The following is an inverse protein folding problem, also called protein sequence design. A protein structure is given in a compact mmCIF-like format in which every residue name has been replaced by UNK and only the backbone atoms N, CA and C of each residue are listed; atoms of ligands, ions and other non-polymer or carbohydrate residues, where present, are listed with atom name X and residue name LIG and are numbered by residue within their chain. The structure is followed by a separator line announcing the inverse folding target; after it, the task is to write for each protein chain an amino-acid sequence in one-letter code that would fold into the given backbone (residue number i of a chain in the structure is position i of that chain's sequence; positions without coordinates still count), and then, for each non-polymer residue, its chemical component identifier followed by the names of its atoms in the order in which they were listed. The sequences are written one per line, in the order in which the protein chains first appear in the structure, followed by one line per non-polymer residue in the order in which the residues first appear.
data_IF_990153485591
#
_entry.id   IF_990153485591
#
_cell.length_a   1.000
_cell.length_b   1.000
_cell.length_c   1.000
_cell.angle_alpha   90.00
_cell.angle_beta   90.00
_cell.angle_gamma   90.00
#
_symmetry.space_group_name_H-M   'P 1'
#
loop_
_entity.id
_entity.type
_entity.pdbx_description
1 polymer ?
#
# COMPACT_ATOMS: atom_id res chain seq x y z
N UNK A 1 -5.73 -32.71 -10.64
CA UNK A 1 -4.52 -32.57 -10.65
C UNK A 1 -4.05 -31.57 -11.78
N UNK A 2 -4.37 -31.12 -12.71
CA UNK A 2 -3.47 -30.34 -13.83
C UNK A 2 -4.04 -28.89 -13.46
N UNK A 3 -4.65 -28.33 -12.78
CA UNK A 3 -5.27 -27.33 -12.85
C UNK A 3 -4.69 -26.90 -11.14
N UNK A 4 -3.90 -28.09 -10.27
CA UNK A 4 -3.11 -27.66 -8.89
C UNK A 4 -2.45 -26.46 -8.84
N UNK A 5 -1.46 -27.00 -9.32
CA UNK A 5 -0.46 -25.99 -9.52
C UNK A 5 -0.38 -24.70 -9.59
N UNK A 6 -0.97 -24.62 -10.91
CA UNK A 6 -1.77 -23.09 -11.99
C UNK A 6 -2.60 -22.45 -10.01
N UNK A 7 -3.47 -23.16 -9.64
CA UNK A 7 -4.14 -21.99 -9.20
C UNK A 7 -2.89 -21.72 -7.69
N UNK A 8 -2.12 -22.71 -7.06
CA UNK A 8 -1.42 -22.59 -6.03
C UNK A 8 -0.71 -21.15 -6.26
N UNK A 9 0.03 -21.42 -7.58
CA UNK A 9 0.78 -19.73 -8.17
C UNK A 9 0.03 -18.82 -8.29
N UNK A 10 -1.28 -18.94 -8.85
CA UNK A 10 -1.72 -17.57 -9.31
C UNK A 10 -2.70 -16.69 -7.89
N UNK A 11 -2.16 -17.78 -6.70
CA UNK A 11 -2.69 -17.31 -5.35
C UNK A 11 -1.51 -16.90 -4.40
N UNK A 12 -0.12 -17.08 -4.97
CA UNK A 12 0.93 -16.83 -4.27
C UNK A 12 1.15 -15.06 -3.79
N UNK A 13 1.36 -14.89 -5.43
CA UNK A 13 1.52 -13.50 -5.39
C UNK A 13 0.70 -11.85 -4.54
N UNK A 14 -0.61 -12.29 -4.95
CA UNK A 14 -1.46 -11.48 -3.71
C UNK A 14 -1.01 -12.05 -2.20
N UNK A 15 -0.56 -13.03 -1.83
CA UNK A 15 -0.40 -13.01 -0.63
C UNK A 15 0.56 -12.99 0.06
N UNK A 16 1.85 -12.97 -1.00
CA UNK A 16 2.66 -12.02 -0.89
C UNK A 16 2.86 -10.79 -1.14
N UNK A 17 2.03 -9.77 -1.68
CA UNK A 17 1.42 -8.73 -1.62
C UNK A 17 0.98 -7.87 -0.66
N UNK A 18 -0.21 -8.54 -0.03
CA UNK A 18 -0.84 -8.11 0.70
C UNK A 18 0.63 -7.66 2.46
N UNK A 19 1.26 -8.81 2.54
CA UNK A 19 2.05 -8.73 3.39
C UNK A 19 3.10 -7.87 3.49
N UNK A 20 3.41 -7.66 2.12
CA UNK A 20 4.74 -6.90 1.66
C UNK A 20 4.22 -5.07 2.27
N UNK A 21 2.51 -4.71 1.56
CA UNK A 21 2.10 -3.56 1.88
C UNK A 21 2.21 -3.34 3.09
N UNK A 22 1.50 -4.80 4.23
CA UNK A 22 0.85 -4.14 5.54
C UNK A 22 2.28 -3.71 6.43
N UNK A 23 3.66 -4.27 5.91
CA UNK A 23 4.70 -4.19 6.72
C UNK A 23 5.57 -2.93 5.56
N UNK A 24 5.47 -2.54 4.66
CA UNK A 24 5.55 -1.22 4.61
C UNK A 24 4.99 -0.30 5.10
N UNK A 25 3.51 0.03 4.63
CA UNK A 25 3.12 1.05 5.59
C UNK A 25 3.44 1.32 7.52
N UNK A 26 3.53 -0.07 7.60
CA UNK A 26 3.54 -0.52 9.30
C UNK A 26 5.07 0.14 9.94
N UNK A 27 5.94 -0.01 8.78
CA UNK A 27 7.35 0.25 9.25
C UNK A 27 8.17 1.19 8.30
N UNK A 28 7.52 2.07 7.58
CA UNK A 28 8.47 3.26 7.01
C UNK A 28 8.46 3.96 7.80
N UNK A 29 9.58 4.39 7.53
CA UNK A 29 10.34 5.77 9.00
C UNK A 29 9.08 6.90 8.18
N UNK A 30 9.45 7.13 6.68
CA UNK A 30 9.31 8.41 6.06
C UNK A 30 7.75 8.81 6.49
N UNK A 31 6.59 7.85 6.20
CA UNK A 31 5.40 7.93 7.21
C UNK A 31 5.06 8.25 8.38
N UNK A 32 6.16 7.64 9.14
CA UNK A 32 5.93 7.91 10.66
C UNK A 32 5.96 9.18 10.77
N UNK A 33 7.48 9.82 10.10
CA UNK A 33 7.74 11.00 10.32
C UNK A 33 6.48 12.34 9.83
N UNK A 34 5.81 12.19 8.54
CA UNK A 34 5.17 12.63 7.53
C UNK A 34 3.95 13.27 8.87
N UNK A 35 2.98 11.63 8.98
CA UNK A 35 2.40 11.61 10.03
C UNK A 35 2.25 12.43 11.33
N UNK A 36 3.33 12.28 11.74
CA UNK A 36 4.23 13.46 13.16
C UNK A 36 3.77 14.72 12.95
N UNK A 37 4.58 15.14 11.68
CA UNK A 37 4.12 16.91 11.57
C UNK A 37 2.84 17.09 10.70
N UNK A 38 2.41 16.20 10.40
CA UNK A 38 0.82 16.71 10.34
C UNK A 38 0.28 17.07 11.37
N UNK A 39 0.41 15.85 12.21
CA UNK A 39 -0.51 16.14 13.57
C UNK A 39 0.26 17.14 14.39
N UNK A 40 1.62 17.73 14.26
CA UNK A 40 2.12 18.94 15.25
C UNK A 40 1.43 20.01 14.13
N UNK A 41 1.47 20.28 12.89
CA UNK A 41 0.97 21.44 12.53
C UNK A 41 -0.51 21.69 12.31
N UNK A 42 -1.31 20.66 12.27
CA UNK A 42 -2.98 20.33 12.59
C UNK A 42 -3.53 21.19 14.22
N UNK A 43 -2.33 20.17 15.04
CA UNK A 43 -2.46 21.04 16.58
C UNK A 43 -2.11 22.48 16.29
N UNK A 44 -0.88 22.78 15.96
CA UNK A 44 -0.78 24.36 15.95
C UNK A 44 -2.04 25.07 14.94
N UNK A 45 -2.41 24.68 14.00
CA UNK A 45 -3.63 25.70 12.89
C UNK A 45 -4.78 25.51 14.19
N UNK A 46 -5.08 24.25 14.85
CA UNK A 46 -6.37 24.09 15.69
C UNK A 46 -6.20 24.73 16.72
N UNK A 47 -5.16 25.61 17.39
CA UNK A 47 -4.65 25.85 18.77
C UNK A 47 -5.96 26.75 19.02
N UNK A 48 -6.54 26.36 20.70
CA UNK A 48 -7.80 27.07 20.75
C UNK A 48 -9.16 26.34 20.31
N UNK A 49 -9.52 25.42 19.47
CA UNK A 49 -9.97 24.71 19.43
C UNK A 49 -10.33 23.45 20.53
N UNK A 50 -11.78 23.37 20.38
CA UNK A 50 -11.64 22.76 22.17
C UNK A 50 -11.50 21.17 21.71
N UNK A 51 -12.25 20.72 20.02
CA UNK A 51 -12.51 19.67 19.50
C UNK A 51 -11.21 18.97 18.38
N UNK A 52 -10.78 20.06 17.82
CA UNK A 52 -9.23 19.31 17.09
C UNK A 52 -7.73 20.01 17.14
N UNK A 53 -7.56 20.91 18.82
CA UNK A 53 -6.82 21.53 19.32
C UNK A 53 -6.10 20.18 20.14
N UNK A 54 -4.98 19.74 20.16
CA UNK A 54 -4.01 19.20 21.31
C UNK A 54 -4.61 17.50 20.82
N UNK A 55 -4.85 17.13 19.89
CA UNK A 55 -4.78 15.62 19.16
C UNK A 55 -3.81 14.80 19.52
N UNK A 56 -3.93 13.54 20.04
CA UNK A 56 -3.05 12.41 20.13
C UNK A 56 -2.55 11.90 18.63
N UNK A 57 -3.85 12.06 17.91
CA UNK A 57 -4.03 11.10 16.61
C UNK A 57 -4.81 11.73 16.01
N UNK A 58 -5.33 11.13 14.49
CA UNK A 58 -6.45 11.35 13.67
C UNK A 58 -6.56 10.18 12.99
N UNK A 59 -7.86 10.39 12.34
CA UNK A 59 -8.41 9.06 11.31
C UNK A 59 -7.29 8.91 10.04
N UNK A 60 -6.68 7.95 9.38
CA UNK A 60 -6.29 8.07 8.05
C UNK A 60 -7.69 8.80 6.74
N UNK A 61 -8.49 8.95 7.44
CA UNK A 61 -9.46 10.14 6.37
C UNK A 61 -9.25 11.66 6.02
N UNK A 62 -8.30 11.73 7.25
CA UNK A 62 -7.79 13.03 7.54
C UNK A 62 -6.92 13.36 6.39
N UNK A 63 -6.39 12.34 5.74
CA UNK A 63 -5.27 12.72 4.62
C UNK A 63 -5.73 13.05 3.76
N UNK A 64 -6.77 12.54 3.48
CA UNK A 64 -7.51 13.09 2.43
C UNK A 64 -8.19 14.47 2.16
N UNK A 65 -8.28 14.97 3.57
CA UNK A 65 -8.88 16.27 3.73
C UNK A 65 -7.85 17.41 3.25
N UNK A 66 -6.82 17.58 3.57
CA UNK A 66 -5.68 18.31 3.47
C UNK A 66 -5.47 19.23 2.62
N UNK A 67 -5.71 18.49 1.37
CA UNK A 67 -6.07 19.32 0.29
C UNK A 67 -7.08 19.99 -0.21
N UNK A 68 -8.43 20.29 0.83
CA UNK A 68 -9.46 20.60 0.89
C UNK A 68 -8.91 22.24 1.63
N UNK A 69 -7.98 22.51 2.42
CA UNK A 69 -7.88 23.12 3.44
C UNK A 69 -6.85 24.69 2.69
N UNK A 70 -7.58 25.62 1.95
CA UNK A 70 -6.36 26.83 1.80
C UNK A 70 -6.17 27.33 1.95
N UNK A 71 -4.74 28.13 1.48
CA UNK A 71 -4.13 29.28 2.28
C UNK A 71 -4.94 30.39 2.58
N UNK A 72 -4.88 31.38 3.23
CA UNK A 72 -5.54 32.62 3.72
C UNK A 72 -5.62 33.53 1.79
N UNK A 73 -4.69 33.42 1.51
CA UNK A 73 -4.73 33.93 0.08
C UNK A 73 -5.21 33.26 -0.99
N UNK A 74 -5.54 32.06 -0.43
CA UNK A 74 -6.32 31.22 -1.45
C UNK A 74 -5.15 30.54 -3.08
N UNK A 75 -3.86 30.75 -2.92
CA UNK A 75 -3.13 30.39 -3.83
C UNK A 75 -2.39 28.73 -3.49
N UNK A 76 -2.36 28.20 -2.56
CA UNK A 76 -1.95 27.17 -2.01
C UNK A 76 -2.61 26.18 -1.32
N UNK A 77 -2.63 25.48 -0.37
CA UNK A 77 -3.30 24.33 0.40
C UNK A 77 -2.37 24.21 1.53
N UNK A 78 -3.04 23.74 2.35
CA UNK A 78 -2.41 23.21 3.92
C UNK A 78 -1.54 21.97 3.69
N UNK A 79 -1.79 20.88 2.49
CA UNK A 79 -1.58 20.04 2.02
C UNK A 79 0.66 20.05 0.85
N UNK A 80 0.16 21.38 0.59
CA UNK A 80 1.23 21.89 -0.53
C UNK A 80 2.01 22.73 -0.22
N UNK A 81 1.86 23.84 1.55
CA UNK A 81 2.66 24.49 2.14
C UNK A 81 3.77 23.17 3.23
N UNK A 82 3.01 21.93 3.51
CA UNK A 82 3.21 20.55 4.40
C UNK A 82 4.55 20.07 3.72
N UNK A 83 4.16 20.05 2.06
CA UNK A 83 5.44 18.87 1.51
C UNK A 83 6.26 20.15 1.18
N UNK A 84 5.79 21.87 0.73
CA UNK A 84 7.46 22.37 0.33
C UNK A 84 8.14 22.32 1.68
N UNK A 85 7.26 22.68 3.09
CA UNK A 85 8.20 22.77 4.13
C UNK A 85 8.97 21.26 4.53
N UNK A 86 8.58 20.18 4.41
CA UNK A 86 9.37 19.05 4.44
C UNK A 86 10.38 18.47 3.53
N UNK A 87 10.14 19.12 2.30
CA UNK A 87 11.17 18.74 1.13
C UNK A 87 12.29 19.92 1.07
N UNK A 88 12.26 20.76 1.77
CA UNK A 88 13.26 22.55 2.45
C UNK A 88 13.75 21.79 3.59
N UNK A 89 13.47 21.11 4.20
CA UNK A 89 13.99 20.69 5.45
C UNK A 89 14.71 19.15 5.74
N UNK A 90 13.61 18.26 4.78
CA UNK A 90 13.77 16.60 5.10
C UNK A 90 13.38 16.22 3.64
N UNK A 91 14.27 16.86 2.73
CA UNK A 91 14.13 16.25 1.34
C UNK A 91 13.71 14.44 1.07
N UNK A 92 14.91 13.82 2.08
CA UNK A 92 14.49 12.32 1.86
C UNK A 92 13.09 11.73 2.49
N UNK A 93 11.93 12.16 3.13
CA UNK A 93 11.26 11.56 3.61
C UNK A 93 9.74 12.33 2.81
N UNK A 94 10.37 13.04 1.89
CA UNK A 94 9.22 13.01 0.59
C UNK A 94 9.60 12.11 -0.52
N UNK A 95 10.43 11.36 -0.17
CA UNK A 95 11.16 10.69 -1.34
C UNK A 95 10.44 9.54 -1.69
N UNK A 96 9.74 9.07 -2.35
CA UNK A 96 9.23 7.84 -2.78
C UNK A 96 9.48 7.23 -3.80
N UNK A 97 10.37 6.16 -4.24
CA UNK A 97 11.30 5.47 -4.88
C UNK A 97 10.07 4.83 -5.70
N UNK A 98 10.42 4.20 -7.35
CA UNK A 98 8.86 3.71 -8.22
C UNK A 98 8.42 2.39 -7.55
N UNK A 99 9.49 1.41 -6.82
CA UNK A 99 9.21 0.48 -6.28
C UNK A 99 8.06 0.31 -5.31
N UNK A 100 8.00 1.79 -4.29
CA UNK A 100 7.19 1.90 -3.19
C UNK A 100 6.11 2.53 -3.97
N UNK A 101 5.53 3.18 -4.48
CA UNK A 101 4.71 3.59 -5.42
C UNK A 101 3.98 2.24 -6.03
N UNK A 102 4.74 1.19 -6.49
CA UNK A 102 4.25 0.15 -7.35
C UNK A 102 3.79 -1.01 -6.21
N UNK A 103 4.49 -0.56 -5.51
CA UNK A 103 3.98 -1.72 -4.05
C UNK A 103 2.69 -1.09 -3.61
N UNK A 104 1.90 -0.28 -3.42
CA UNK A 104 0.92 0.48 -2.51
C UNK A 104 -0.52 0.51 -4.07
N UNK A 105 0.02 0.71 -5.32
CA UNK A 105 -0.51 0.52 -6.57
C UNK A 105 -1.02 -1.16 -6.53
N UNK A 106 0.02 -2.39 -6.53
CA UNK A 106 -1.01 -3.48 -6.20
C UNK A 106 -1.61 -3.78 -4.96
N UNK A 107 -1.00 -3.44 -4.03
CA UNK A 107 -1.77 -3.58 -2.39
C UNK A 107 -3.35 -2.78 -2.59
N UNK A 108 -3.84 -2.06 -3.37
CA UNK A 108 -4.82 -1.52 -3.63
C UNK A 108 -5.77 -2.28 -4.71
N UNK A 109 -5.33 -3.12 -5.42
CA UNK A 109 -6.00 -4.21 -6.19
C UNK A 109 -6.03 -5.48 -5.55
N UNK A 110 -5.56 -5.81 -4.14
CA UNK A 110 -5.75 -7.18 -3.53
C UNK A 110 -7.21 -7.22 -3.00
N UNK A 111 -7.97 -8.04 -3.51
CA UNK A 111 -9.34 -8.47 -3.12
C UNK A 111 -9.04 -9.70 -1.91
N UNK A 112 -8.96 -9.62 -0.96
CA UNK A 112 -8.88 -10.54 0.43
C UNK A 112 -9.94 -11.61 -0.49
N UNK A 113 -11.35 -10.78 0.32
CA UNK A 113 -12.25 -11.74 -0.14
C UNK A 113 -12.10 -13.27 -1.33
N UNK A 114 -12.04 -12.43 -2.20
CA UNK A 114 -11.36 -13.54 -3.41
C UNK A 114 -10.09 -14.91 -3.17
N UNK A 115 -9.07 -13.95 -2.77
CA UNK A 115 -7.92 -15.08 -2.45
C UNK A 115 -8.15 -16.34 -1.25
N UNK A 116 -9.23 -15.44 -0.24
CA UNK A 116 -9.38 -16.37 0.76
C UNK A 116 -10.55 -17.36 0.62
N UNK A 117 -11.71 -17.38 -0.23
CA UNK A 117 -12.57 -17.94 -0.86
C UNK A 117 -12.40 -19.07 -1.78
N UNK A 118 -10.81 -18.00 -2.60
CA UNK A 118 -9.78 -19.87 -3.87
C UNK A 118 -9.51 -20.52 -2.86
N UNK A 119 -8.54 -20.08 -1.64
CA UNK A 119 -7.79 -20.64 -0.70
C UNK A 119 -8.71 -21.97 0.15
N UNK A 120 -9.99 -21.77 0.04
CA UNK A 120 -10.61 -22.37 1.36
C UNK A 120 -11.36 -23.16 -0.14
N UNK A 121 -11.94 -22.82 -1.03
CA UNK A 121 -12.32 -23.85 -2.54
C UNK A 121 -11.05 -24.77 -2.48
N UNK A 122 -9.96 -24.90 -2.48
CA UNK A 122 -9.03 -25.64 -3.21
C UNK A 122 -8.65 -26.64 -2.03
N UNK A 123 -9.09 -25.89 -0.70
CA UNK A 123 -8.62 -26.74 0.73
C UNK A 123 -9.29 -27.63 0.57
N UNK A 124 -10.88 -27.34 0.31
CA UNK A 124 -12.36 -28.14 0.89
C UNK A 124 -12.24 -29.09 -1.11
N UNK A 125 -11.63 -28.75 -2.27
CA UNK A 125 -11.14 -29.72 -2.88
C UNK A 125 -10.64 -31.15 -3.00
N UNK A 126 -9.14 -30.38 -2.26
CA UNK A 126 -8.49 -30.95 -2.03
C UNK A 126 -8.66 -32.25 -1.10
N UNK A 127 -9.29 -32.17 0.27
CA UNK A 127 -9.52 -32.67 0.97
C UNK A 127 -10.76 -33.94 0.74
N UNK A 128 -11.59 -33.24 -0.35
CA UNK A 128 -12.65 -33.95 -0.99
C UNK A 128 -12.01 -35.26 -1.70
N UNK A 129 -11.21 -35.06 -2.25
CA UNK A 129 -10.14 -35.71 -3.58
C UNK A 129 -9.10 -36.77 -2.34
N UNK A 130 -8.72 -36.49 -1.12
CA UNK A 130 -8.05 -36.78 -0.42
C UNK A 130 -8.91 -38.29 -0.08
N UNK A 131 -10.30 -37.65 0.88
CA UNK A 131 -10.94 -38.91 0.82
C UNK A 131 -11.30 -39.89 -0.19
N UNK A 132 -11.56 -39.82 -1.21
CA UNK A 132 -12.01 -40.76 -2.80
C UNK A 132 -10.75 -41.27 -2.94
N UNK A 133 -9.78 -40.60 -3.27
CA UNK A 133 -8.56 -41.59 -4.54
C UNK A 133 -8.09 -43.00 -3.53
N UNK A 134 -8.18 -42.79 -2.38
CA UNK A 134 -7.76 -43.92 -1.59
C UNK A 134 -8.27 -45.30 -1.62
N UNK A 135 -9.76 -45.12 -2.35
CA UNK A 135 -10.68 -45.84 -2.59
C UNK A 135 -11.07 -46.59 -3.82
N UNK A 136 -10.07 -45.96 -5.05
CA UNK A 136 -9.89 -46.22 -5.75
C UNK A 136 -9.46 -47.56 -6.56
N UNK A 137 -9.33 -48.75 -6.54
CA UNK A 137 -9.42 -50.33 -7.14
C UNK A 137 -7.92 -50.15 -8.52
N UNK A 138 -7.48 -50.93 -8.50
CA UNK A 138 -6.64 -50.75 -9.58
C UNK A 138 -7.27 -51.62 -10.34
N UNK A 139 -7.38 -51.52 -12.00
CA UNK A 139 -7.75 -52.14 -13.12
C UNK A 139 -7.60 -53.01 -13.73
N UNK A 140 -5.83 -53.26 -13.97
CA UNK A 140 -4.80 -54.48 -14.02
C UNK A 140 -3.67 -53.94 -13.77
N UNK A 141 -2.87 -54.64 -14.27
CA UNK A 141 -1.35 -54.28 -13.63
C UNK A 141 -0.54 -53.44 -14.53
N UNK A 142 -1.02 -52.39 -15.32
CA UNK A 142 -0.20 -51.55 -15.70
C UNK A 142 -0.77 -49.70 -15.26
N UNK A 143 -2.04 -50.31 -14.81
CA UNK A 143 -2.54 -48.86 -14.28
C UNK A 143 -1.93 -48.59 -12.71
N UNK A 144 -1.37 -46.72 -13.56
CA UNK A 144 -0.41 -46.31 -12.38
C UNK A 144 -1.27 -44.95 -12.01
N UNK A 145 -2.16 -45.17 -11.58
CA UNK A 145 -3.04 -44.44 -10.80
C UNK A 145 -3.13 -44.07 -9.54
N UNK A 146 -2.88 -44.92 -8.81
CA UNK A 146 -2.33 -45.00 -7.41
C UNK A 146 -1.03 -44.39 -6.94
N UNK A 147 0.04 -44.83 -7.50
CA UNK A 147 1.16 -44.53 -7.44
C UNK A 147 1.37 -43.23 -8.40
N UNK A 148 1.01 -42.43 -8.84
CA UNK A 148 0.85 -41.06 -9.71
C UNK A 148 0.20 -40.46 -8.52
N UNK A 149 -1.36 -40.77 -8.48
CA UNK A 149 -1.97 -39.68 -7.77
C UNK A 149 -1.60 -39.59 -6.33
N UNK A 150 -0.43 -40.35 -5.30
CA UNK A 150 0.14 -40.31 -4.21
C UNK A 150 1.44 -39.67 -4.15
N UNK A 151 1.89 -39.68 -4.75
CA UNK A 151 2.72 -38.23 -5.45
C UNK A 151 2.10 -36.86 -5.48
N UNK A 152 1.11 -36.84 -6.30
CA UNK A 152 0.99 -35.61 -6.37
C UNK A 152 0.12 -35.05 -4.91
N UNK A 153 -0.67 -36.21 -4.12
CA UNK A 153 -1.67 -36.03 -3.32
C UNK A 153 -0.48 -35.44 -2.25
N UNK A 154 0.81 -36.06 -1.76
CA UNK A 154 1.72 -35.83 -1.08
C UNK A 154 2.46 -34.02 -1.16
N UNK A 155 2.64 -33.89 -2.87
CA UNK A 155 3.25 -32.80 -3.00
C UNK A 155 2.11 -31.48 -2.74
N UNK A 156 0.90 -31.87 -2.97
CA UNK A 156 -0.19 -30.80 -3.27
C UNK A 156 -0.21 -30.50 -1.75
N UNK A 157 -0.65 -31.57 -0.79
CA UNK A 157 -0.70 -31.41 0.47
C UNK A 157 0.75 -29.98 1.39
N UNK A 158 1.58 -30.47 1.13
CA UNK A 158 2.78 -29.38 1.61
C UNK A 158 2.62 -27.86 0.42
N UNK A 159 2.34 -27.62 -0.60
CA UNK A 159 1.70 -26.63 -1.12
C UNK A 159 0.64 -25.84 -0.32
N UNK A 160 -0.54 -26.49 -0.45
CA UNK A 160 -1.53 -26.01 0.55
C UNK A 160 -1.14 -25.81 1.55
N UNK A 161 -0.68 -26.66 2.93
CA UNK A 161 -0.04 -26.14 3.98
C UNK A 161 0.95 -24.93 3.75
N UNK A 162 1.80 -24.94 3.47
CA UNK A 162 2.37 -23.74 2.91
C UNK A 162 1.64 -22.53 2.86
N UNK A 163 0.97 -22.79 1.42
CA UNK A 163 -0.20 -21.09 1.81
C UNK A 163 -0.91 -20.81 2.03
N UNK A 164 -1.44 -21.92 2.81
CA UNK A 164 -2.12 -21.81 4.03
C UNK A 164 -1.67 -20.50 5.07
N UNK A 165 -0.69 -20.89 5.26
CA UNK A 165 0.39 -20.64 6.13
C UNK A 165 0.95 -19.36 5.80
N UNK A 166 1.50 -18.97 4.47
CA UNK A 166 1.85 -17.56 4.49
C UNK A 166 0.27 -16.58 4.33
N UNK A 167 -0.72 -17.00 3.99
CA UNK A 167 -2.21 -16.60 3.79
C UNK A 167 -2.62 -15.97 5.33
N UNK A 168 -2.57 -16.90 6.70
CA UNK A 168 -2.51 -16.87 7.53
C UNK A 168 -1.76 -15.09 8.22
N UNK A 169 -0.40 -15.46 8.01
CA UNK A 169 0.52 -14.81 8.21
C UNK A 169 0.14 -13.33 7.88
N UNK A 170 -0.10 -13.52 6.13
CA UNK A 170 -0.60 -12.06 5.59
C UNK A 170 -1.93 -11.43 5.90
N UNK A 171 -2.68 -12.06 6.60
CA UNK A 171 -3.94 -11.64 6.93
C UNK A 171 -3.61 -11.07 8.35
N UNK A 172 -2.83 -11.59 8.61
CA UNK A 172 -2.99 -11.15 10.17
C UNK A 172 -1.91 -9.59 10.60
N UNK A 173 -1.08 -9.97 9.86
CA UNK A 173 -0.42 -8.27 9.00
C UNK A 173 -0.85 -7.28 8.63
N UNK A 174 -1.76 -7.63 8.08
CA UNK A 174 -2.89 -6.67 7.23
C UNK A 174 -3.82 -6.18 8.66
N UNK A 175 -4.42 -7.17 9.24
CA UNK A 175 -5.09 -6.95 10.45
C UNK A 175 -4.76 -6.13 11.67
N UNK A 176 -3.12 -6.32 11.63
CA UNK A 176 -2.16 -5.28 12.85
C UNK A 176 -2.45 -4.31 12.42
N UNK A 177 -2.08 -3.72 10.85
CA UNK A 177 -1.60 -2.46 10.36
C UNK A 177 -2.63 -2.11 10.81
N UNK A 178 -4.03 -2.11 10.11
CA UNK A 178 -5.45 -1.57 10.28
C UNK A 178 -5.91 -0.85 11.35
N UNK A 179 -5.02 -2.02 12.13
CA UNK A 179 -5.80 -1.92 14.16
C UNK A 179 -4.93 -0.43 14.49
N UNK A 180 -3.55 -0.85 14.25
CA UNK A 180 -2.27 0.37 14.85
C UNK A 180 -3.19 1.59 14.24
N UNK A 181 -3.24 2.02 13.04
CA UNK A 181 -3.90 2.88 12.45
C UNK A 181 -5.39 3.43 12.54
N UNK A 182 -5.85 2.74 13.98
CA UNK A 182 -7.02 3.07 14.37
C UNK A 182 -8.54 2.83 13.34
N UNK A 183 -8.33 1.97 12.46
CA UNK A 183 -9.34 1.77 11.86
C UNK A 183 -10.34 -0.08 12.04
N UNK A 184 -11.19 -0.27 11.71
CA UNK A 184 -11.78 -1.80 11.73
C UNK A 184 -11.54 -2.65 10.34
N UNK A 185 -10.53 -3.78 10.80
CA UNK A 185 -10.21 -4.43 10.21
C UNK A 185 -11.70 -5.33 9.23
N UNK A 186 -12.37 -5.37 10.28
CA UNK A 186 -13.64 -6.03 9.53
C UNK A 186 -14.62 -5.07 8.55
N UNK A 187 -14.56 -3.64 8.65
CA UNK A 187 -14.98 -2.89 7.78
C UNK A 187 -14.19 -2.24 6.43
N UNK A 188 -12.63 -1.98 7.00
CA UNK A 188 -11.61 -1.96 5.90
C UNK A 188 -11.12 -3.03 5.29
N UNK A 189 -11.34 -2.70 4.16
CA UNK A 189 -10.91 -3.75 2.92
C UNK A 189 -9.13 -3.14 2.58
N UNK A 190 -8.65 -4.33 1.89
CA UNK A 190 -7.00 -4.11 1.65
C UNK A 190 -7.07 -2.89 1.02
N UNK A 191 -8.45 -3.14 -0.34
CA UNK A 191 -8.27 -2.27 -1.39
C UNK A 191 -8.26 -0.89 -1.23
N UNK A 192 -9.34 -0.85 -0.14
CA UNK A 192 -9.64 0.57 0.37
C UNK A 192 -8.28 1.50 1.70
N UNK A 193 -7.68 0.38 2.01
CA UNK A 193 -6.98 0.63 3.40
C UNK A 193 -5.79 1.34 2.28
N UNK A 194 -5.19 0.16 1.62
CA UNK A 194 -4.08 1.15 0.33
C UNK A 194 -4.67 1.96 -0.63
N UNK A 195 -5.59 1.91 -0.77
CA UNK A 195 -5.75 3.25 -1.59
C UNK A 195 -5.40 4.40 -1.42
N UNK A 196 -5.76 4.90 0.27
CA UNK A 196 -5.86 6.01 0.80
C UNK A 196 -4.12 6.12 0.89
N UNK A 197 -2.97 5.15 1.20
CA UNK A 197 -1.86 5.24 0.96
C UNK A 197 -1.16 5.43 -0.18
N UNK A 198 -1.98 4.98 -1.16
CA UNK A 198 -1.70 5.19 -2.66
C UNK A 198 -1.70 6.66 -2.82
N UNK A 199 -3.09 6.65 -2.48
CA UNK A 199 -3.58 8.24 -2.61
C UNK A 199 -2.40 9.91 -2.07
N UNK A 200 -2.54 9.21 -0.68
CA UNK A 200 -1.49 9.94 0.03
C UNK A 200 -0.27 10.15 -0.54
N UNK A 201 0.69 9.10 -0.91
CA UNK A 201 2.05 8.79 -1.38
C UNK A 201 2.12 9.20 -3.10
N UNK A 202 1.22 9.24 -3.95
CA UNK A 202 1.20 10.01 -5.09
C UNK A 202 1.29 11.08 -5.08
N UNK A 203 0.15 12.17 -4.30
CA UNK A 203 0.06 13.00 -3.96
C UNK A 203 1.27 13.92 -3.34
N UNK A 204 2.13 13.41 -2.90
CA UNK A 204 3.56 14.13 -1.98
C UNK A 204 3.95 13.77 -3.39
N UNK A 205 4.19 12.90 -4.05
CA UNK A 205 5.45 12.68 -5.11
C UNK A 205 4.31 13.87 -6.29
N UNK A 206 3.39 13.80 -6.84
CA UNK A 206 3.16 14.78 -7.48
C UNK A 206 3.51 16.62 -7.17
N UNK A 207 3.21 17.05 -5.86
CA UNK A 207 3.44 18.15 -5.46
C UNK A 207 4.55 18.68 -5.41
N UNK A 208 5.79 17.70 -5.10
CA UNK A 208 7.27 17.81 -5.06
C UNK A 208 7.33 17.98 -6.41
N UNK A 209 7.11 17.40 -7.57
CA UNK A 209 7.31 17.59 -8.47
C UNK A 209 6.86 18.96 -9.30
N UNK A 210 5.62 19.43 -9.21
CA UNK A 210 5.32 20.95 -9.07
C UNK A 210 5.77 22.05 -8.64
N UNK A 211 6.55 21.62 -7.28
CA UNK A 211 7.35 23.18 -6.73
C UNK A 211 8.91 22.41 -7.32
N UNK A 212 9.21 21.27 -7.79
CA UNK A 212 10.42 21.69 -8.57
C UNK A 212 10.24 22.84 -9.70
N UNK A 213 9.14 22.36 -10.47
CA UNK A 213 8.68 22.78 -12.10
C UNK A 213 8.75 24.28 -11.58
N UNK A 214 7.90 24.92 -10.73
CA UNK A 214 7.39 26.16 -9.94
C UNK A 214 9.63 26.70 -9.71
N UNK A 215 9.86 26.28 -9.00
CA UNK A 215 11.39 26.85 -8.52
C UNK A 215 12.17 27.20 -9.63
N UNK A 216 11.79 26.18 -10.97
CA UNK A 216 12.51 26.02 -12.04
C UNK A 216 12.52 27.71 -13.22
N UNK A 217 10.80 27.44 -12.82
CA UNK A 217 10.21 28.51 -13.89
C UNK A 217 10.99 30.25 -13.15
N UNK A 218 10.41 30.02 -11.89
CA UNK A 218 11.20 31.48 -10.75
C UNK A 218 12.58 31.68 -10.90
N UNK A 219 13.36 30.96 -11.38
CA UNK A 219 14.65 30.68 -11.30
C UNK A 219 15.09 31.39 -12.51
N UNK A 220 14.86 30.60 -14.06
CA UNK A 220 14.56 31.37 -15.36
C UNK A 220 14.33 32.46 -15.28
N UNK A 221 12.94 32.86 -15.11
CA UNK A 221 12.40 34.31 -14.84
C UNK A 221 13.02 35.32 -14.34
N UNK A 222 14.27 35.39 -13.21
CA UNK A 222 14.72 35.90 -12.18
C UNK A 222 16.01 36.44 -13.28
N UNK A 223 17.04 35.08 -13.88
CA UNK A 223 18.14 35.24 -14.77
C UNK A 223 17.84 35.99 -15.19
N UNK A 224 16.34 35.97 -16.43
CA UNK A 224 15.75 37.05 -17.51
C UNK A 224 16.29 38.08 -17.22
N UNK A 225 15.26 38.81 -15.70
CA UNK A 225 15.11 39.44 -15.15
C UNK A 225 16.43 40.20 -15.14
N UNK A 226 17.29 39.78 -14.24
CA UNK A 226 18.87 40.41 -14.42
C UNK A 226 19.69 40.40 -15.40
N UNK A 227 19.38 39.76 -15.87
CA UNK A 227 19.81 39.97 -17.68
C UNK A 227 19.24 41.14 -18.31
N UNK A 228 18.51 41.56 -18.42
CA UNK A 228 17.60 42.80 -19.13
C UNK A 228 18.31 44.08 -18.19
N UNK A 229 18.29 44.10 -16.65
CA UNK A 229 18.69 44.99 -15.96
C UNK A 229 20.18 45.25 -16.50
N UNK A 230 20.92 44.73 -16.52
CA UNK A 230 22.48 44.40 -16.87
C UNK A 230 22.92 45.09 -18.34
N UNK A 231 21.98 44.83 -19.50
CA UNK A 231 21.58 45.65 -20.56
C UNK A 231 21.13 46.79 -20.30
N UNK A 232 20.32 47.27 -19.83
CA UNK A 232 19.48 48.83 -19.58
C UNK A 232 21.01 49.34 -19.10
N UNK A 233 21.67 48.86 -17.67
CA UNK A 233 22.56 49.91 -17.61
C UNK A 233 23.57 50.12 -18.55
N UNK A 234 24.30 49.39 -19.01
CA UNK A 234 25.56 49.27 -20.20
C UNK A 234 24.69 50.01 -21.82
N UNK A 235 23.69 50.43 -21.70
CA UNK A 235 23.44 51.41 -22.71
C UNK A 235 23.36 52.52 -22.20
#
# INVERSE_FOLDING_TARGET
MVDFEPKIRDLGPDIERLNECAKFVNTDKKLERILEIILHVGNFLNAGNTRLGAAIGFHLETLSKLHDTKTSDNKSTVFEVLVEMIKDQQPNIVTFPKNELELMDEGARISLQTVESELNKLIKDFAAVSETYPKITKVDDEDLFQDRFTKFADKAKVMLEELETKFKAANQSYIDVVTIFGEDPKTMSPEDFFAIWKGFISKIVETCEKIDVEREKREKERKREELKMKKEQEA
#
